data_IF_443080254331
#
_entry.id   IF_443080254331
#
_cell.length_a   1.000
_cell.length_b   1.000
_cell.length_c   1.000
_cell.angle_alpha   90.00
_cell.angle_beta   90.00
_cell.angle_gamma   90.00
#
_symmetry.space_group_name_H-M   'P 1'
#
loop_
_entity.id
_entity.type
_entity.pdbx_description
1 polymer ?
#
# COMPACT_ATOMS: atom_id res chain seq x y z
N UNK A 1 7.33 27.86 -4.82
CA UNK A 1 6.49 27.28 -3.93
C UNK A 1 6.36 28.79 -2.91
N UNK A 2 5.51 29.36 -2.93
CA UNK A 2 5.46 30.59 -2.39
C UNK A 2 5.45 30.19 -0.65
N UNK A 3 6.19 30.68 0.39
CA UNK A 3 6.45 30.74 1.70
C UNK A 3 5.35 31.08 2.25
N UNK A 4 4.41 30.30 2.14
CA UNK A 4 2.94 30.36 3.25
C UNK A 4 3.64 30.70 4.51
N UNK A 5 3.00 31.46 5.63
CA UNK A 5 3.25 31.50 6.96
C UNK A 5 2.31 30.14 7.32
N UNK A 6 2.23 29.78 8.97
CA UNK A 6 1.42 28.46 9.03
C UNK A 6 0.28 29.59 9.90
N UNK A 7 -0.06 30.60 9.86
CA UNK A 7 -1.62 31.56 10.14
C UNK A 7 -1.96 31.56 8.74
N UNK A 8 -1.58 31.32 7.45
CA UNK A 8 -1.99 31.51 6.13
C UNK A 8 -2.33 30.03 5.89
N UNK A 9 -0.99 29.27 6.28
CA UNK A 9 -1.73 27.61 6.18
C UNK A 9 -3.12 26.96 7.16
N UNK A 10 -3.54 27.48 8.07
CA UNK A 10 -4.56 27.33 9.12
C UNK A 10 -5.72 28.20 8.37
N UNK A 11 -5.39 29.08 7.73
CA UNK A 11 -6.31 30.20 7.42
C UNK A 11 -6.93 30.65 8.81
N UNK A 12 -6.10 31.09 9.59
CA UNK A 12 -6.62 31.86 10.97
C UNK A 12 -5.14 33.02 11.10
N UNK A 13 -6.18 34.09 11.75
CA UNK A 13 -4.99 35.21 11.82
C UNK A 13 -4.09 35.42 13.06
N UNK A 14 -3.18 36.17 13.19
CA UNK A 14 -2.38 35.77 14.12
C UNK A 14 -2.70 36.54 15.34
N UNK A 15 -3.68 36.68 15.91
CA UNK A 15 -4.27 37.05 17.04
C UNK A 15 -5.56 36.06 17.39
N UNK A 16 -5.57 34.72 16.47
CA UNK A 16 -6.63 33.94 16.98
C UNK A 16 -6.43 33.00 18.65
N UNK A 17 -7.85 32.85 19.10
CA UNK A 17 -7.45 31.90 20.05
C UNK A 17 -7.06 30.84 19.85
N UNK A 18 -6.85 29.82 20.27
CA UNK A 18 -6.60 28.78 20.45
C UNK A 18 -7.95 27.62 20.51
N UNK A 19 -8.81 27.97 20.64
CA UNK A 19 -10.13 27.11 20.18
C UNK A 19 -10.09 27.30 18.66
N UNK A 20 -10.27 28.84 18.26
CA UNK A 20 -10.38 28.87 16.66
C UNK A 20 -9.32 28.44 15.83
N UNK A 21 -7.88 28.25 16.39
CA UNK A 21 -7.00 27.29 15.77
C UNK A 21 -7.28 26.06 15.98
N UNK A 22 -7.71 25.48 16.66
CA UNK A 22 -8.03 23.74 16.65
C UNK A 22 -9.53 23.66 16.04
N UNK A 23 -10.35 24.74 15.57
CA UNK A 23 -11.07 24.57 14.91
C UNK A 23 -10.93 24.42 13.58
N UNK A 24 -10.27 25.36 13.17
CA UNK A 24 -9.58 26.02 11.87
C UNK A 24 -8.89 24.63 11.21
N UNK A 25 -8.13 23.70 12.21
CA UNK A 25 -7.10 22.76 12.19
C UNK A 25 -7.77 21.28 11.57
N UNK A 26 -8.90 21.34 12.06
CA UNK A 26 -10.06 19.73 12.34
C UNK A 26 -11.26 20.09 11.11
N UNK A 27 -11.54 21.25 10.66
CA UNK A 27 -12.34 22.12 9.70
C UNK A 27 -10.95 21.56 8.19
N UNK A 28 -10.02 21.92 7.89
CA UNK A 28 -8.79 21.29 6.74
C UNK A 28 -8.68 19.79 7.37
N UNK A 29 -8.55 19.75 8.13
CA UNK A 29 -8.35 18.09 7.87
C UNK A 29 -9.32 17.32 7.41
N UNK A 30 -10.61 17.19 7.94
CA UNK A 30 -11.52 16.72 7.14
C UNK A 30 -11.85 17.23 5.78
N UNK A 31 -11.13 18.24 4.90
CA UNK A 31 -11.87 18.70 3.93
C UNK A 31 -10.97 17.80 2.70
N UNK A 32 -9.71 17.50 3.58
CA UNK A 32 -8.49 16.98 2.95
C UNK A 32 -8.19 15.75 2.79
N UNK A 33 -8.68 14.73 4.01
CA UNK A 33 -9.62 13.45 3.77
C UNK A 33 -10.95 13.28 2.89
N UNK A 34 -11.63 14.14 2.82
CA UNK A 34 -12.47 13.96 1.89
C UNK A 34 -12.16 14.05 0.59
N UNK A 35 -11.52 15.28 0.30
CA UNK A 35 -10.95 15.13 -0.82
C UNK A 35 -9.90 13.98 -1.43
N UNK A 36 -9.31 13.55 -0.39
CA UNK A 36 -8.22 12.18 -0.45
C UNK A 36 -9.26 11.05 -1.10
N UNK A 37 -10.25 10.99 -0.42
CA UNK A 37 -11.36 9.73 -0.71
C UNK A 37 -12.37 9.79 -1.96
N UNK A 38 -12.07 11.13 -2.51
CA UNK A 38 -13.00 11.75 -3.85
C UNK A 38 -11.74 11.49 -4.87
N UNK A 39 -10.23 11.40 -4.78
CA UNK A 39 -9.22 11.19 -5.75
C UNK A 39 -9.01 9.86 -6.04
N UNK A 40 -9.53 9.62 -7.17
CA UNK A 40 -9.54 8.26 -7.59
C UNK A 40 -7.59 7.86 -7.94
N UNK A 41 -7.75 6.33 -7.37
CA UNK A 41 -6.60 5.85 -7.12
C UNK A 41 -5.22 6.28 -7.73
N UNK A 42 -5.53 6.66 -8.78
CA UNK A 42 -4.03 6.90 -9.57
C UNK A 42 -3.50 8.03 -10.18
N UNK A 43 -3.97 9.03 -9.64
CA UNK A 43 -3.06 10.39 -9.28
C UNK A 43 -2.17 9.91 -8.16
N UNK A 44 -1.29 9.45 -8.08
CA UNK A 44 0.00 9.34 -7.22
C UNK A 44 0.62 10.77 -6.96
N UNK A 45 0.89 11.51 -7.76
CA UNK A 45 1.22 12.97 -7.35
C UNK A 45 0.15 13.72 -6.52
N UNK A 46 -1.21 13.43 -7.31
CA UNK A 46 -2.22 14.28 -6.11
C UNK A 46 -2.00 13.92 -4.62
N UNK A 47 -2.14 12.56 -4.54
CA UNK A 47 -1.97 11.66 -3.23
C UNK A 47 -0.87 12.35 -2.62
N UNK A 48 0.80 11.98 -2.86
CA UNK A 48 1.49 12.44 -2.45
C UNK A 48 1.46 14.15 -2.14
N UNK A 49 1.07 15.43 -2.65
CA UNK A 49 1.06 16.54 -2.72
C UNK A 49 -0.05 16.50 -1.14
N UNK A 50 -0.64 15.65 -1.59
CA UNK A 50 -2.21 15.73 -0.28
C UNK A 50 -1.81 16.05 1.20
N UNK A 51 -0.86 14.51 0.91
CA UNK A 51 -0.05 13.89 2.30
C UNK A 51 1.16 14.70 2.52
N UNK A 52 1.73 15.70 1.86
CA UNK A 52 2.70 16.55 2.41
C UNK A 52 2.30 17.94 2.58
N UNK A 53 0.89 18.42 2.22
CA UNK A 53 -0.23 18.91 2.82
C UNK A 53 -0.53 19.03 4.12
N UNK A 54 -1.38 17.35 4.46
CA UNK A 54 -1.54 17.29 5.45
C UNK A 54 -0.87 17.35 6.63
N UNK A 55 0.81 17.20 6.53
CA UNK A 55 2.54 17.09 7.39
C UNK A 55 2.65 18.85 7.54
N UNK A 56 2.34 19.41 6.51
CA UNK A 56 2.52 21.05 6.96
C UNK A 56 1.29 21.12 7.79
N UNK A 57 0.51 20.86 7.49
CA UNK A 57 -0.71 21.39 8.60
C UNK A 57 -0.56 20.61 9.63
N UNK A 58 0.02 19.65 10.51
CA UNK A 58 -0.02 19.23 11.42
C UNK A 58 1.15 19.91 12.20
N UNK A 59 1.81 20.28 11.44
CA UNK A 59 2.97 20.97 11.95
C UNK A 59 2.61 22.37 12.08
N UNK A 60 2.11 23.15 11.58
CA UNK A 60 1.55 24.50 11.56
C UNK A 60 0.85 24.64 13.16
N UNK A 61 -0.27 22.89 12.94
CA UNK A 61 -1.29 23.14 14.12
C UNK A 61 -0.22 23.05 15.50
N UNK A 62 1.53 21.76 15.24
CA UNK A 62 1.73 21.71 16.25
C UNK A 62 2.15 23.27 16.88
N UNK A 63 2.90 23.90 16.21
CA UNK A 63 3.75 25.21 16.58
C UNK A 63 2.54 26.33 17.18
N UNK A 64 1.48 26.80 16.47
CA UNK A 64 0.24 27.23 16.63
C UNK A 64 -0.47 27.15 18.37
N UNK A 65 -0.38 25.63 18.11
CA UNK A 65 -1.05 25.38 19.29
C UNK A 65 -0.79 25.25 20.77
N UNK A 66 0.11 25.50 20.91
CA UNK A 66 1.68 25.21 22.32
C UNK A 66 1.76 26.76 22.29
N UNK A 67 1.32 27.64 23.48
CA UNK A 67 1.93 29.29 23.59
C UNK A 67 3.07 29.56 23.46
N UNK A 68 4.06 28.62 24.36
CA UNK A 68 5.55 28.82 23.98
C UNK A 68 6.00 28.73 22.61
N UNK A 69 5.72 27.72 22.01
CA UNK A 69 6.16 27.55 20.56
C UNK A 69 5.55 28.52 19.95
N UNK A 70 4.41 29.18 19.79
CA UNK A 70 3.39 30.26 19.10
C UNK A 70 4.47 31.17 19.56
N UNK A 71 5.03 31.74 20.50
CA UNK A 71 5.57 32.57 20.77
C UNK A 71 6.67 32.85 20.31
N UNK A 72 7.51 31.68 20.17
CA UNK A 72 8.72 31.91 19.67
C UNK A 72 8.64 31.82 18.00
N UNK A 73 8.10 31.30 17.04
CA UNK A 73 7.95 31.48 16.16
C UNK A 73 7.26 33.00 15.57
N UNK A 74 6.04 33.50 16.15
CA UNK A 74 6.07 34.80 16.30
C UNK A 74 6.83 36.08 16.22
N UNK A 75 8.27 35.37 17.03
CA UNK A 75 9.68 36.41 17.73
C UNK A 75 10.14 36.50 16.52
N UNK A 76 10.67 34.60 15.69
CA UNK A 76 11.06 34.63 14.37
C UNK A 76 10.82 35.21 13.19
N UNK A 77 9.43 35.12 13.16
CA UNK A 77 8.74 36.35 11.79
C UNK A 77 8.34 37.54 11.85
N UNK A 78 8.90 38.30 12.81
CA UNK A 78 8.46 39.51 13.24
C UNK A 78 7.13 39.96 13.59
N UNK A 79 6.15 38.96 13.38
CA UNK A 79 4.75 39.38 14.02
C UNK A 79 4.52 40.25 15.51
N UNK A 80 4.12 41.61 15.17
CA UNK A 80 3.92 42.49 16.40
C UNK A 80 2.38 42.15 16.42
N UNK A 81 1.54 40.79 17.86
CA UNK A 81 0.52 40.67 17.92
C UNK A 81 0.16 41.78 18.73
N UNK A 82 0.88 42.80 19.45
CA UNK A 82 0.55 43.89 20.68
C UNK A 82 -0.15 45.27 19.71
N UNK A 83 0.03 45.11 18.56
CA UNK A 83 -0.23 46.27 17.54
C UNK A 83 -2.11 45.71 16.83
N UNK A 84 -2.69 44.35 17.32
CA UNK A 84 -4.13 44.14 16.55
C UNK A 84 -4.88 44.08 17.36
N UNK A 85 -6.21 44.88 17.28
CA UNK A 85 -7.48 44.88 18.43
C UNK A 85 -7.70 43.38 18.51
N UNK A 86 -7.89 43.04 20.17
CA UNK A 86 -8.17 42.02 20.85
C UNK A 86 -9.95 42.21 20.98
N UNK A 87 -10.46 41.74 20.09
CA UNK A 87 -12.41 41.66 20.38
C UNK A 87 -12.34 40.82 21.72
N UNK A 88 -13.15 41.34 22.93
CA UNK A 88 -13.73 39.99 23.65
C UNK A 88 -14.63 38.96 23.16
N UNK A 89 -14.19 37.91 23.78
CA UNK A 89 -15.00 36.71 23.94
C UNK A 89 -16.60 36.94 24.14
N UNK A 90 -17.25 36.56 22.61
CA UNK A 90 -18.76 36.25 22.72
C UNK A 90 -19.09 35.45 23.72
N UNK A 91 -19.16 35.30 24.56
CA UNK A 91 -19.67 34.39 25.38
C UNK A 91 -21.44 34.52 25.41
N UNK A 92 -21.46 33.40 23.55
CA UNK A 92 -23.17 32.97 23.34
C UNK A 92 -23.20 31.37 23.63
N UNK A 93 -23.65 30.97 24.47
CA UNK A 93 -24.16 29.48 24.81
C UNK A 93 -24.82 29.76 23.44
N UNK A 94 -24.97 28.15 22.60
CA UNK A 94 -25.71 27.57 22.15
C UNK A 94 -26.78 26.69 22.95
N UNK A 95 -27.63 27.09 23.45
CA UNK A 95 -28.93 26.54 24.22
C UNK A 95 -29.44 25.23 23.16
N UNK A 96 -29.37 24.52 24.14
CA UNK A 96 -29.99 23.20 23.98
C UNK A 96 -30.76 23.01 22.56
N UNK A 97 -30.06 21.99 21.56
CA UNK A 97 -29.81 21.38 20.62
C UNK A 97 -30.44 19.63 21.05
N UNK A 98 -31.34 19.42 21.01
CA UNK A 98 -31.56 17.72 22.20
C UNK A 98 -30.97 16.74 20.74
N UNK A 99 -30.25 15.96 21.63
CA UNK A 99 -29.80 14.31 20.93
C UNK A 99 -31.20 13.57 20.44
N UNK A 100 -31.16 13.18 19.50
CA UNK A 100 -31.74 12.00 18.86
C UNK A 100 -30.71 10.75 18.96
N UNK A 101 -30.70 10.49 19.97
CA UNK A 101 -30.80 8.63 20.37
C UNK A 101 -31.41 8.73 19.03
N UNK A 102 -30.53 7.59 17.95
CA UNK A 102 -30.69 6.63 17.06
C UNK A 102 -29.27 5.83 16.86
N UNK A 103 -29.55 4.69 17.44
CA UNK A 103 -28.67 3.97 17.25
C UNK A 103 -28.44 3.13 15.78
N UNK A 104 -27.36 4.46 15.05
CA UNK A 104 -26.93 3.56 13.77
C UNK A 104 -25.78 2.85 13.45
N UNK A 105 -26.11 1.09 13.89
CA UNK A 105 -25.60 0.53 13.49
C UNK A 105 -24.94 0.53 11.99
N UNK A 106 -23.71 1.53 12.16
CA UNK A 106 -23.23 1.52 10.54
C UNK A 106 -23.13 0.17 10.00
N UNK A 107 -23.61 -0.10 8.55
CA UNK A 107 -22.92 -1.34 7.88
C UNK A 107 -22.46 -1.40 7.64
N UNK A 108 -21.19 -2.44 8.67
CA UNK A 108 -19.51 -2.24 7.94
C UNK A 108 -19.85 -2.71 7.09
N UNK A 109 -19.24 -2.05 5.88
CA UNK A 109 -18.75 -1.60 4.77
C UNK A 109 -17.89 -2.91 4.64
N UNK A 110 -18.28 -3.87 3.53
CA UNK A 110 -17.07 -5.24 3.40
C UNK A 110 -16.00 -4.47 2.73
N UNK A 111 -15.02 -4.38 3.20
CA UNK A 111 -13.99 -3.87 2.82
C UNK A 111 -13.52 -4.49 1.35
N UNK A 112 -13.84 -3.93 0.22
CA UNK A 112 -13.69 -5.12 -1.15
C UNK A 112 -12.36 -4.43 -1.54
N UNK A 113 -11.06 -5.84 -1.86
CA UNK A 113 -9.77 -5.49 -2.41
C UNK A 113 -9.83 -4.89 -3.68
N UNK A 114 -9.23 -3.99 -3.90
CA UNK A 114 -9.43 -3.23 -5.59
C UNK A 114 -8.20 -3.72 -6.40
N UNK A 115 -8.27 -4.04 -7.39
CA UNK A 115 -7.55 -4.42 -8.38
C UNK A 115 -5.95 -4.11 -8.25
N UNK A 116 -5.93 -2.47 -7.89
CA UNK A 116 -4.89 -1.70 -7.92
C UNK A 116 -4.08 -2.19 -6.44
N UNK A 117 -4.97 -1.88 -5.74
CA UNK A 117 -4.81 -2.06 -3.63
C UNK A 117 -3.71 -3.85 -3.77
N UNK A 118 -4.63 -4.78 -4.52
CA UNK A 118 -4.32 -6.05 -4.17
C UNK A 118 -2.97 -5.65 -5.10
N UNK A 119 -2.43 -5.76 -6.12
CA UNK A 119 -1.05 -5.68 -7.34
C UNK A 119 -0.89 -5.41 -6.11
N UNK A 120 -0.73 -3.88 -5.54
CA UNK A 120 0.41 -3.54 -4.85
C UNK A 120 0.78 -3.91 -3.46
N UNK A 121 -0.09 -4.55 -3.01
CA UNK A 121 -0.32 -5.81 -1.43
C UNK A 121 0.60 -7.05 -1.77
N UNK A 122 0.68 -6.99 -3.21
CA UNK A 122 1.22 -8.62 -3.78
C UNK A 122 2.99 -7.85 -3.95
N UNK A 123 3.05 -7.00 -4.31
CA UNK A 123 4.69 -6.42 -4.77
C UNK A 123 5.11 -6.17 -3.49
N UNK A 124 4.65 -5.77 -2.58
CA UNK A 124 5.54 -5.12 -1.44
C UNK A 124 6.01 -6.42 -0.86
N UNK A 125 5.49 -7.19 -1.36
CA UNK A 125 6.53 -8.71 -0.60
C UNK A 125 6.94 -9.85 -1.58
N UNK A 126 7.07 -9.07 -2.76
CA UNK A 126 7.21 -10.46 -4.13
C UNK A 126 8.20 -11.26 -3.77
N UNK A 127 9.31 -10.62 -3.23
CA UNK A 127 10.71 -11.84 -2.92
C UNK A 127 10.35 -12.74 -1.64
N UNK A 128 9.32 -12.43 -0.38
CA UNK A 128 9.03 -12.71 0.67
C UNK A 128 8.61 -14.08 0.52
N UNK A 129 8.67 -15.25 1.15
CA UNK A 129 8.19 -16.26 1.84
C UNK A 129 6.85 -16.20 3.03
N UNK A 130 7.55 -15.11 3.80
CA UNK A 130 6.58 -14.35 4.41
C UNK A 130 4.94 -14.09 4.39
N UNK A 131 4.35 -14.20 5.43
CA UNK A 131 2.93 -13.83 5.54
C UNK A 131 1.50 -15.12 3.95
N UNK A 132 1.09 -14.18 3.95
CA UNK A 132 -0.09 -14.70 2.96
C UNK A 132 -0.67 -14.36 1.79
N UNK A 133 -0.96 -14.90 1.00
CA UNK A 133 -1.59 -14.18 -0.65
C UNK A 133 -3.14 -14.53 -0.18
N UNK A 134 -3.97 -13.79 -0.75
CA UNK A 134 -5.09 -14.12 -0.81
C UNK A 134 -5.19 -14.79 -2.51
N UNK A 135 -6.57 -15.30 -2.83
CA UNK A 135 -6.45 -15.49 -4.28
C UNK A 135 -7.05 -14.51 -5.33
N UNK A 136 -7.12 -13.36 -5.14
CA UNK A 136 -7.63 -11.90 -5.41
C UNK A 136 -6.00 -11.52 -5.60
N UNK A 137 -5.40 -11.38 -4.77
CA UNK A 137 -3.70 -10.76 -4.93
C UNK A 137 -2.74 -11.90 -5.91
N UNK A 138 -3.05 -12.87 -5.68
CA UNK A 138 -2.15 -13.85 -6.48
C UNK A 138 -3.10 -13.76 -7.96
N UNK A 139 -4.48 -14.02 -8.29
CA UNK A 139 -4.78 -13.99 -9.34
C UNK A 139 -4.55 -12.69 -10.18
N UNK A 140 -4.86 -11.33 -10.07
CA UNK A 140 -4.65 -10.10 -10.06
C UNK A 140 -2.75 -10.03 -10.71
N UNK A 141 -1.96 -10.87 -9.92
CA UNK A 141 -0.44 -10.38 -10.38
C UNK A 141 0.43 -11.15 -10.83
N UNK A 142 -0.52 -12.51 -10.64
CA UNK A 142 0.10 -13.74 -11.38
C UNK A 142 0.30 -13.41 -13.00
N UNK A 143 -0.36 -13.16 -14.02
CA UNK A 143 -0.59 -13.15 -15.21
C UNK A 143 0.44 -11.72 -15.60
N UNK A 144 0.83 -10.68 -14.85
CA UNK A 144 1.28 -9.31 -14.57
C UNK A 144 3.11 -10.08 -14.81
N UNK A 145 3.29 -10.54 -13.46
CA UNK A 145 4.49 -10.88 -13.31
C UNK A 145 4.67 -12.41 -14.57
N UNK A 146 3.99 -12.94 -15.23
CA UNK A 146 3.75 -14.26 -16.17
C UNK A 146 4.70 -13.34 -17.21
N UNK A 147 3.72 -12.64 -17.90
CA UNK A 147 4.25 -11.73 -18.76
C UNK A 147 4.83 -10.91 -18.91
N UNK A 148 5.75 -10.34 -17.76
CA UNK A 148 6.68 -9.25 -16.91
C UNK A 148 7.67 -10.14 -17.40
N UNK A 149 7.78 -11.40 -16.85
CA UNK A 149 8.94 -12.41 -16.57
C UNK A 149 9.12 -13.07 -18.47
N UNK A 150 8.21 -13.45 -19.63
CA UNK A 150 7.95 -13.64 -20.16
C UNK A 150 8.62 -12.85 -21.50
N UNK A 151 8.29 -11.84 -21.56
CA UNK A 151 9.20 -10.73 -22.13
C UNK A 151 10.30 -10.10 -21.53
N UNK A 152 10.69 -10.29 -20.42
CA UNK A 152 12.31 -10.23 -20.03
C UNK A 152 13.02 -11.48 -20.41
N UNK A 153 12.55 -12.61 -20.42
CA UNK A 153 13.34 -13.49 -20.86
C UNK A 153 13.58 -13.76 -22.70
N UNK A 154 12.39 -13.43 -23.36
CA UNK A 154 12.89 -13.05 -24.96
C UNK A 154 13.60 -12.30 -24.87
N UNK A 155 13.62 -10.80 -24.56
CA UNK A 155 14.52 -9.65 -24.44
C UNK A 155 16.14 -10.36 -24.27
N UNK A 156 16.17 -10.69 -23.03
CA UNK A 156 17.41 -11.62 -22.70
C UNK A 156 18.24 -12.32 -23.20
N UNK A 157 17.27 -13.24 -24.02
CA UNK A 157 17.59 -14.33 -24.88
C UNK A 157 18.56 -13.54 -25.91
N UNK A 158 17.70 -13.00 -26.85
CA UNK A 158 17.54 -12.13 -27.64
C UNK A 158 19.25 -11.74 -27.62
N UNK A 159 19.49 -10.63 -26.69
CA UNK A 159 20.74 -9.73 -26.05
C UNK A 159 21.66 -11.23 -25.90
N UNK A 160 21.25 -12.15 -25.03
CA UNK A 160 22.42 -13.09 -24.97
C UNK A 160 23.17 -13.52 -26.17
N UNK A 161 21.92 -14.17 -27.25
CA UNK A 161 22.62 -14.68 -28.69
C UNK A 161 23.50 -13.54 -29.87
N UNK A 162 22.37 -12.31 -29.34
CA UNK A 162 23.89 -11.88 -30.19
C UNK A 162 25.21 -10.78 -29.70
N UNK A 163 25.47 -11.16 -28.41
CA UNK A 163 27.15 -11.37 -28.03
C UNK A 163 27.40 -12.40 -27.72
N UNK A 164 26.92 -13.40 -27.71
CA UNK A 164 27.92 -14.57 -27.06
C UNK A 164 27.90 -15.58 -28.50
N UNK A 165 27.00 -15.72 -29.70
CA UNK A 165 26.78 -16.71 -30.52
C UNK A 165 28.37 -17.14 -31.15
N UNK A 166 28.91 -18.13 -30.99
CA UNK A 166 28.08 -19.90 -30.77
C UNK A 166 28.20 -19.68 -29.33
N UNK A 167 26.79 -20.13 -28.37
CA UNK A 167 26.99 -19.94 -27.01
C UNK A 167 27.93 -20.75 -26.39
N UNK A 168 29.15 -19.93 -25.81
CA UNK A 168 29.94 -20.88 -25.03
C UNK A 168 29.42 -21.17 -23.83
N UNK A 169 30.13 -22.17 -22.91
CA UNK A 169 29.41 -22.67 -21.78
C UNK A 169 28.82 -21.42 -20.63
N UNK A 170 29.21 -20.44 -20.82
CA UNK A 170 29.24 -18.77 -20.29
C UNK A 170 27.87 -18.66 -20.51
N UNK A 171 27.12 -18.72 -21.45
CA UNK A 171 25.79 -18.35 -21.84
C UNK A 171 25.00 -19.41 -21.36
N UNK A 172 25.21 -20.69 -21.38
CA UNK A 172 24.40 -21.35 -20.25
C UNK A 172 24.39 -21.30 -18.87
N UNK A 173 25.41 -20.66 -18.32
CA UNK A 173 25.62 -20.16 -16.92
C UNK A 173 24.59 -19.16 -16.86
N UNK A 174 24.88 -17.98 -17.60
CA UNK A 174 23.96 -17.36 -17.45
C UNK A 174 22.38 -17.41 -17.76
N UNK A 175 21.84 -18.67 -18.70
CA UNK A 175 20.76 -18.75 -18.32
C UNK A 175 20.60 -19.76 -17.66
N UNK A 176 20.87 -20.44 -17.07
CA UNK A 176 20.43 -20.84 -16.02
C UNK A 176 20.72 -20.38 -14.75
N UNK A 177 21.18 -19.50 -14.30
CA UNK A 177 21.10 -18.80 -13.24
C UNK A 177 19.98 -17.54 -13.45
N UNK A 178 19.70 -17.03 -14.74
CA UNK A 178 18.10 -16.73 -14.51
C UNK A 178 17.07 -17.26 -14.44
N UNK A 179 17.07 -18.24 -15.03
CA UNK A 179 16.34 -19.37 -14.59
C UNK A 179 16.03 -19.76 -13.21
N UNK A 180 16.93 -19.73 -12.63
CA UNK A 180 17.06 -19.81 -10.73
C UNK A 180 16.12 -18.46 -10.18
N UNK A 181 16.83 -17.29 -11.17
CA UNK A 181 15.97 -15.81 -10.14
C UNK A 181 14.62 -15.92 -10.75
N UNK A 182 14.36 -16.27 -12.01
CA UNK A 182 12.48 -16.31 -12.22
C UNK A 182 11.81 -17.35 -11.55
N UNK A 183 12.46 -18.22 -11.10
CA UNK A 183 11.76 -19.31 -10.22
C UNK A 183 11.72 -19.05 -8.83
N UNK A 184 12.58 -18.54 -8.04
CA UNK A 184 12.18 -17.94 -6.87
C UNK A 184 11.28 -16.90 -7.09
N UNK A 185 10.86 -16.01 -7.70
CA UNK A 185 9.66 -15.23 -7.31
C UNK A 185 8.31 -15.88 -7.53
N UNK A 186 8.33 -17.04 -8.23
CA UNK A 186 6.83 -17.99 -8.39
C UNK A 186 6.74 -18.59 -6.99
N UNK A 187 8.18 -19.38 -6.50
CA UNK A 187 8.10 -19.83 -5.36
C UNK A 187 7.77 -19.16 -4.19
N UNK A 188 8.18 -17.66 -4.12
CA UNK A 188 7.81 -17.04 -3.00
C UNK A 188 5.86 -16.68 -3.38
N UNK A 189 6.03 -16.59 -4.00
CA UNK A 189 4.39 -16.25 -4.25
C UNK A 189 3.40 -17.76 -4.27
N UNK A 190 3.51 -18.50 -4.75
CA UNK A 190 3.40 -19.89 -4.10
C UNK A 190 3.22 -20.26 -2.46
N UNK A 191 4.39 -19.97 -2.17
CA UNK A 191 4.29 -20.51 -0.90
C UNK A 191 3.43 -19.52 0.04
N UNK A 192 3.51 -18.02 0.15
CA UNK A 192 2.34 -17.03 0.48
C UNK A 192 1.07 -17.64 -0.07
N UNK A 193 0.64 -18.71 -0.65
CA UNK A 193 -0.79 -19.08 -1.48
C UNK A 193 -0.84 -20.48 -0.55
N UNK A 194 -0.23 -21.06 -0.57
CA UNK A 194 -0.13 -22.48 0.23
C UNK A 194 -0.38 -22.07 1.63
N UNK A 195 0.68 -20.53 2.02
CA UNK A 195 0.22 -20.76 3.60
C UNK A 195 -1.74 -19.75 3.94
N UNK A 196 -1.84 -19.02 2.84
CA UNK A 196 -3.35 -18.69 3.29
C UNK A 196 -4.06 -19.99 3.09
N UNK A 197 -3.86 -21.11 2.55
CA UNK A 197 -4.98 -22.20 2.77
C UNK A 197 -4.38 -22.86 3.90
N UNK A 198 -3.18 -22.59 4.89
CA UNK A 198 -3.12 -23.36 6.19
C UNK A 198 -2.07 -24.79 5.99
N UNK A 199 -1.86 -24.74 4.62
CA UNK A 199 -0.46 -25.48 4.49
C UNK A 199 0.94 -25.43 4.25
N UNK A 200 2.02 -25.81 4.12
CA UNK A 200 3.53 -25.16 3.96
C UNK A 200 3.71 -25.17 2.78
N UNK A 201 4.85 -23.98 2.59
CA UNK A 201 5.07 -23.69 1.25
C UNK A 201 6.14 -25.15 1.17
N UNK A 202 6.84 -25.78 1.79
CA UNK A 202 7.71 -26.93 1.96
C UNK A 202 7.45 -27.83 0.90
N UNK A 203 6.08 -28.03 0.49
CA UNK A 203 5.11 -28.72 -0.80
C UNK A 203 5.83 -28.50 -1.56
N UNK A 204 6.13 -27.03 -2.03
CA UNK A 204 6.62 -26.81 -3.48
C UNK A 204 7.91 -27.55 -3.85
N UNK A 205 9.10 -27.95 -2.71
CA UNK A 205 10.19 -28.12 -3.18
C UNK A 205 9.89 -29.37 -4.06
N UNK A 206 9.07 -30.78 -4.01
CA UNK A 206 9.07 -31.57 -4.96
C UNK A 206 8.81 -31.22 -6.25
N UNK A 207 7.98 -30.51 -6.33
CA UNK A 207 7.58 -30.10 -7.37
C UNK A 207 8.40 -29.18 -8.33
N UNK A 208 9.43 -28.27 -7.67
CA UNK A 208 10.33 -27.64 -8.04
C UNK A 208 11.57 -28.75 -8.71
N UNK A 209 11.70 -29.28 -7.98
CA UNK A 209 13.20 -30.64 -8.39
C UNK A 209 12.77 -31.74 -9.62
N UNK A 210 11.32 -31.75 -9.37
CA UNK A 210 11.13 -32.60 -10.31
C UNK A 210 11.36 -31.42 -12.38
N UNK A 211 10.70 -30.25 -12.05
CA UNK A 211 10.60 -29.58 -13.33
C UNK A 211 11.92 -29.38 -13.76
N UNK A 212 12.82 -29.39 -12.82
CA UNK A 212 13.96 -29.41 -13.71
C UNK A 212 14.82 -30.96 -14.42
N UNK A 213 14.34 -32.17 -14.08
CA UNK A 213 14.60 -32.95 -14.92
C UNK A 213 13.80 -33.30 -16.62
N UNK A 214 15.05 -32.95 -17.33
CA UNK A 214 14.86 -32.57 -18.51
C UNK A 214 14.35 -34.27 -19.09
N UNK A 215 13.00 -35.29 -18.80
CA UNK A 215 12.90 -36.66 -19.22
C UNK A 215 11.32 -36.42 -19.59
N UNK A 216 11.52 -36.91 -20.91
CA UNK A 216 9.68 -36.86 -20.90
C UNK A 216 8.77 -37.73 -20.93
N UNK A 217 8.69 -38.35 -19.99
CA UNK A 217 8.01 -39.09 -19.28
C UNK A 217 7.79 -38.61 -17.57
N UNK A 218 8.24 -37.48 -17.27
CA UNK A 218 8.44 -36.48 -16.18
C UNK A 218 7.83 -34.91 -17.01
N UNK A 219 7.45 -35.22 -18.18
CA UNK A 219 7.03 -33.39 -18.78
C UNK A 219 5.63 -33.62 -18.06
N UNK A 220 4.99 -35.18 -18.96
CA UNK A 220 3.75 -35.22 -18.39
C UNK A 220 3.40 -35.66 -17.13
N UNK A 221 4.21 -35.80 -15.87
CA UNK A 221 3.85 -35.69 -14.73
C UNK A 221 4.35 -34.23 -14.20
N UNK A 222 5.14 -33.58 -14.72
CA UNK A 222 5.21 -32.17 -14.54
C UNK A 222 4.28 -30.93 -15.23
N UNK A 223 3.54 -31.46 -16.34
CA UNK A 223 2.27 -30.67 -16.86
C UNK A 223 0.97 -30.85 -15.91
N UNK A 224 0.78 -31.98 -14.85
CA UNK A 224 -0.59 -32.71 -14.24
C UNK A 224 0.21 -31.97 -12.79
N UNK A 225 1.65 -31.52 -12.56
CA UNK A 225 1.96 -30.95 -11.34
C UNK A 225 1.14 -29.60 -10.99
N UNK A 226 1.62 -29.01 -12.48
CA UNK A 226 1.28 -27.36 -12.55
C UNK A 226 0.14 -27.13 -13.00
N UNK A 227 -0.75 -28.19 -13.30
CA UNK A 227 -2.16 -28.14 -13.12
C UNK A 227 -2.86 -27.83 -12.15
N UNK A 228 -1.91 -29.24 -10.80
CA UNK A 228 -2.79 -29.42 -9.28
C UNK A 228 -2.27 -27.85 -8.99
N UNK A 229 -0.62 -27.45 -9.02
CA UNK A 229 -0.27 -26.33 -8.33
C UNK A 229 -1.90 -25.01 -8.30
N UNK A 230 -2.21 -24.61 -9.75
CA UNK A 230 -2.93 -23.99 -10.37
C UNK A 230 -4.12 -24.24 -9.65
N UNK A 231 -5.07 -25.51 -9.41
CA UNK A 231 -5.52 -25.93 -9.08
C UNK A 231 -5.92 -25.20 -7.17
N UNK A 232 -4.88 -25.32 -6.64
CA UNK A 232 -4.30 -25.24 -5.11
C UNK A 232 -4.83 -23.35 -5.38
N UNK A 233 -4.04 -22.90 -5.96
CA UNK A 233 -4.32 -21.05 -5.67
C UNK A 233 -5.90 -20.68 -5.88
N UNK A 234 -6.81 -21.86 -6.07
CA UNK A 234 -7.93 -21.14 -6.57
C UNK A 234 -8.83 -21.51 -5.12
N UNK A 235 -8.15 -22.55 -3.98
CA UNK A 235 -8.96 -22.75 -2.87
C UNK A 235 -8.89 -21.44 -2.15
N UNK A 236 -10.47 -21.65 -1.13
CA UNK A 236 -10.52 -20.52 -0.07
C UNK A 236 -9.71 -20.25 0.39
N UNK A 237 -8.82 -18.96 1.12
CA UNK A 237 -8.69 -18.58 1.76
C UNK A 237 -9.20 -19.44 3.06
N UNK A 238 -8.20 -19.51 4.43
CA UNK A 238 -8.44 -20.20 5.57
C UNK A 238 -8.78 -19.63 6.32
N UNK A 239 -9.29 -19.78 7.52
CA UNK A 239 -9.56 -18.57 8.44
C UNK A 239 -8.06 -18.53 9.56
N UNK A 240 -7.99 -17.69 10.70
CA UNK A 240 -6.64 -17.56 11.45
C UNK A 240 -5.73 -18.84 11.22
N UNK A 241 -4.69 -18.38 10.96
CA UNK A 241 -3.63 -19.54 11.26
C UNK A 241 -2.07 -19.29 11.34
N UNK A 242 -1.12 -20.14 11.43
CA UNK A 242 -0.08 -19.95 11.88
C UNK A 242 0.58 -18.95 11.23
N UNK A 243 0.26 -18.68 10.04
CA UNK A 243 0.95 -17.44 8.96
C UNK A 243 0.30 -16.40 9.44
N UNK A 244 -0.65 -16.27 9.81
CA UNK A 244 -1.17 -14.89 10.46
C UNK A 244 -2.82 -15.04 10.37
N UNK A 245 -3.28 -13.69 10.56
CA UNK A 245 -4.51 -13.92 10.99
C UNK A 245 -5.52 -13.86 9.37
N UNK A 246 -6.49 -14.36 9.05
CA UNK A 246 -7.71 -13.87 7.50
C UNK A 246 -7.90 -12.62 7.54
N UNK A 247 -7.28 -12.33 6.46
CA UNK A 247 -7.91 -10.78 5.65
C UNK A 247 -9.31 -10.80 5.77
N UNK A 248 -10.21 -9.55 6.15
CA UNK A 248 -11.30 -8.78 6.36
C UNK A 248 -12.07 -8.85 5.32
N UNK A 249 -11.49 -8.46 3.72
CA UNK A 249 -12.42 -9.09 2.50
C UNK A 249 -12.39 -10.82 1.89
N UNK A 250 -11.61 -11.73 2.80
CA UNK A 250 -12.46 -13.36 2.93
C UNK A 250 -13.03 -13.79 4.06
N UNK A 251 -13.41 -13.03 4.95
CA UNK A 251 -14.44 -13.43 5.38
C UNK A 251 -15.39 -13.89 4.98
N UNK A 252 -15.91 -14.77 5.50
CA UNK A 252 -17.46 -15.36 4.51
C UNK A 252 -18.29 -14.68 5.74
#
# INVERSE_FOLDING_TARGET
MDNKNYYDLLNVRPNASCREIHASYIRLLEEYKTDLNKTEEEDYFLKMAAKMNIAELEKAYAILSDAEKRKAYNDEIHIDITALPTEPASDTSPETAQVPTAANAVPTEKKTLTFIGANKRFLSHWYSFHGRTTRKEFWYAFPIIFLGLFLFNIIFSSILFFFFDPIPYDGLIVLVATSIVNSYIFCAAYTRRFHDIGRSGKWLIPFYLISWIPYFPLFVFSLACGCFLLFITTIASDRDNKYGPQWEETKK
#
